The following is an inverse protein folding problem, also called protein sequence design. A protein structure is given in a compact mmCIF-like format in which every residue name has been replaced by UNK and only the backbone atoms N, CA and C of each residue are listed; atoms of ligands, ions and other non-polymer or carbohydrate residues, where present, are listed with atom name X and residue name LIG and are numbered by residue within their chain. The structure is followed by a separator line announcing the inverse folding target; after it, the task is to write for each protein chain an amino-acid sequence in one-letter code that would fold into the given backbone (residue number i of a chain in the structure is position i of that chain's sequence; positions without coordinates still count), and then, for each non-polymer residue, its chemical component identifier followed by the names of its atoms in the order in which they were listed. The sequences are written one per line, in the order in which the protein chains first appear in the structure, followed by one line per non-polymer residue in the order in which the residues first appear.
data_IF_367082807535
#
_entry.id   IF_367082807535
#
_cell.length_a   1.000
_cell.length_b   1.000
_cell.length_c   1.000
_cell.angle_alpha   90.00
_cell.angle_beta   90.00
_cell.angle_gamma   90.00
#
_symmetry.space_group_name_H-M   'P 1'
#
loop_
_entity.id
_entity.type
_entity.pdbx_description
1 polymer ?
#
# COMPACT_ATOMS: atom_id res chain seq x y z
N UNK A 1 -4.56 -0.02 13.53
CA UNK A 1 -4.05 -0.68 12.46
C UNK A 1 -4.70 0.27 10.92
N UNK A 2 -3.78 0.68 10.43
CA UNK A 2 -4.34 1.44 8.72
C UNK A 2 -4.98 0.80 7.85
N UNK A 3 -6.15 1.12 6.92
CA UNK A 3 -6.21 0.48 6.13
C UNK A 3 -6.06 1.12 4.52
N UNK A 4 -5.65 -0.09 3.72
CA UNK A 4 -5.20 -0.21 2.29
C UNK A 4 -6.50 -0.98 1.41
N UNK A 5 -6.67 -0.17 0.34
CA UNK A 5 -7.73 -0.63 -0.59
C UNK A 5 -6.93 0.01 -2.31
N UNK A 6 -7.11 -0.94 -3.41
CA UNK A 6 -6.59 -0.90 -4.50
C UNK A 6 -7.75 -1.18 -5.56
N UNK A 7 -7.83 -0.41 -6.55
CA UNK A 7 -8.98 -1.01 -7.73
C UNK A 7 -8.12 -0.69 -8.94
N UNK A 8 -7.76 -2.28 -9.57
CA UNK A 8 -6.87 -2.34 -10.22
C UNK A 8 -7.21 -1.90 -12.45
N UNK A 9 -7.72 -1.10 -12.24
CA UNK A 9 -8.63 -0.45 -13.70
C UNK A 9 -8.68 0.59 -13.56
N UNK A 10 -9.05 1.50 -14.69
CA UNK A 10 -9.24 2.82 -14.64
C UNK A 10 -10.68 3.03 -14.16
N UNK A 11 -10.71 3.60 -13.17
CA UNK A 11 -12.08 3.84 -12.54
C UNK A 11 -12.96 4.86 -12.85
N UNK A 12 -14.18 4.16 -13.75
CA UNK A 12 -15.39 4.92 -13.98
C UNK A 12 -15.94 5.85 -13.32
N UNK A 13 -16.57 4.59 -12.06
CA UNK A 13 -16.68 5.13 -10.57
C UNK A 13 -16.06 5.74 -9.64
N UNK A 14 -15.48 6.70 -9.37
CA UNK A 14 -14.86 7.12 -7.99
C UNK A 14 -15.76 7.42 -7.18
N UNK A 15 -16.92 7.86 -7.30
CA UNK A 15 -17.94 7.94 -5.73
C UNK A 15 -18.30 6.30 -5.64
N UNK A 16 -18.38 5.05 -6.53
CA UNK A 16 -18.48 4.02 -5.69
C UNK A 16 -17.17 2.97 -5.19
N UNK A 17 -16.49 3.66 -5.14
CA UNK A 17 -14.60 3.25 -5.10
C UNK A 17 -14.53 4.19 -3.24
N UNK A 18 -15.02 5.68 -3.20
CA UNK A 18 -15.01 6.59 -2.15
C UNK A 18 -15.55 6.13 -1.14
N UNK A 19 -17.12 5.55 -1.59
CA UNK A 19 -18.08 4.91 -0.60
C UNK A 19 -17.72 3.58 0.31
N UNK A 20 -17.06 2.71 -0.87
CA UNK A 20 -16.45 1.45 -0.20
C UNK A 20 -15.21 1.62 0.81
N UNK A 21 -14.24 3.01 0.48
CA UNK A 21 -13.19 2.74 0.87
C UNK A 21 -13.58 3.57 2.44
N UNK A 22 -14.45 4.32 2.41
CA UNK A 22 -14.64 5.24 3.59
C UNK A 22 -15.31 4.13 4.59
N UNK A 23 -16.29 3.03 4.26
CA UNK A 23 -16.47 1.93 5.21
C UNK A 23 -15.29 1.11 6.13
N UNK A 24 -14.27 1.55 5.59
CA UNK A 24 -12.51 1.36 6.55
C UNK A 24 -12.24 2.44 7.24
N UNK A 25 -12.56 3.44 7.62
CA UNK A 25 -12.02 4.57 8.00
C UNK A 25 -12.07 4.26 9.26
N UNK A 26 -12.28 3.73 9.80
CA UNK A 26 -12.40 3.38 11.63
C UNK A 26 -11.32 2.93 12.00
N UNK A 27 -10.20 2.03 10.75
CA UNK A 27 -9.16 1.16 10.61
C UNK A 27 -8.18 2.20 10.95
N UNK A 28 -8.56 3.59 10.27
CA UNK A 28 -7.24 4.29 10.36
C UNK A 28 -7.78 5.93 10.02
N UNK A 29 -8.31 6.63 11.49
CA UNK A 29 -8.96 7.47 11.48
C UNK A 29 -8.54 9.05 11.41
N UNK A 30 -6.99 8.85 11.76
CA UNK A 30 -6.13 9.63 11.58
C UNK A 30 -6.16 10.72 10.70
N UNK A 31 -6.06 10.04 9.21
CA UNK A 31 -5.87 10.73 7.85
C UNK A 31 -6.31 9.49 7.05
N UNK A 32 -6.64 10.47 5.22
CA UNK A 32 -7.31 9.61 4.47
C UNK A 32 -6.84 10.50 3.21
N UNK A 33 -6.18 9.35 2.68
CA UNK A 33 -5.74 9.71 0.91
C UNK A 33 -6.26 8.76 0.27
N UNK A 34 -6.64 9.45 -1.19
CA UNK A 34 -7.14 8.47 -2.83
C UNK A 34 -5.61 9.08 -3.69
N UNK A 35 -5.05 8.42 -4.08
CA UNK A 35 -4.22 8.66 -5.28
C UNK A 35 -4.70 7.68 -6.74
N UNK A 36 -5.35 8.52 -7.69
CA UNK A 36 -5.07 7.82 -9.36
C UNK A 36 -3.77 8.08 -9.52
N UNK A 37 -3.91 6.51 -9.93
CA UNK A 37 -2.41 6.36 -10.45
C UNK A 37 -2.41 6.26 -12.34
N UNK A 38 -3.19 6.41 -12.83
CA UNK A 38 -3.54 6.51 -13.98
C UNK A 38 -4.07 5.49 -14.76
N UNK A 39 -4.15 4.30 -14.06
CA UNK A 39 -4.28 2.97 -14.30
C UNK A 39 -5.10 2.19 -12.91
N UNK A 40 -5.87 3.07 -12.21
CA UNK A 40 -6.03 2.45 -11.01
C UNK A 40 -6.33 3.75 -9.47
N UNK A 41 -6.68 2.93 -8.82
CA UNK A 41 -6.87 4.02 -7.71
C UNK A 41 -6.14 2.94 -6.60
N UNK A 42 -5.36 3.91 -5.26
CA UNK A 42 -5.08 3.66 -4.25
C UNK A 42 -5.42 4.33 -3.32
N UNK A 43 -6.46 3.53 -2.20
CA UNK A 43 -7.02 4.40 -0.88
C UNK A 43 -6.06 3.43 -0.01
N UNK A 44 -5.82 4.63 0.96
CA UNK A 44 -4.70 5.00 2.62
C UNK A 44 -5.92 5.41 3.67
N UNK A 45 -6.05 4.48 4.63
CA UNK A 45 -6.51 5.64 5.98
C UNK A 45 -5.58 4.87 6.73
N UNK A 46 -5.12 5.81 7.37
CA UNK A 46 -3.49 6.14 8.52
C UNK A 46 -4.55 6.14 9.81
N UNK A 47 -3.66 5.09 10.81
CA UNK A 47 -3.98 4.95 12.30
C UNK A 47 -2.33 5.09 12.58
N UNK A 48 -1.79 6.80 12.88
CA UNK A 48 -0.57 7.47 12.75
C UNK A 48 0.26 6.68 14.22
N UNK A 49 0.67 5.60 14.41
CA UNK A 49 1.82 4.79 15.03
C UNK A 49 3.16 5.11 15.31
N UNK A 50 3.39 5.00 13.91
CA UNK A 50 4.61 5.27 13.44
C UNK A 50 4.94 6.66 12.38
N UNK A 51 5.87 7.21 12.18
CA UNK A 51 6.18 8.40 11.34
C UNK A 51 5.11 9.32 11.09
N UNK A 52 4.88 9.88 13.00
CA UNK A 52 3.97 10.42 13.55
C UNK A 52 4.04 11.90 12.37
N UNK A 53 4.72 12.35 11.53
CA UNK A 53 4.45 13.40 10.97
C UNK A 53 3.92 13.14 9.47
N UNK A 54 3.59 14.50 8.52
CA UNK A 54 3.05 14.34 7.69
C UNK A 54 3.85 13.26 6.11
N UNK A 55 5.19 13.48 6.50
CA UNK A 55 6.15 12.52 5.72
C UNK A 55 5.73 11.26 5.71
N UNK A 56 4.98 10.32 6.81
CA UNK A 56 4.87 9.49 6.65
C UNK A 56 3.61 8.93 6.25
N UNK A 57 2.59 9.68 5.33
CA UNK A 57 1.34 9.39 5.04
C UNK A 57 1.29 8.84 3.79
N UNK A 58 0.49 7.60 3.17
CA UNK A 58 0.61 7.27 2.22
C UNK A 58 -0.55 7.22 0.97
N UNK A 59 -0.51 7.27 -0.13
CA UNK A 59 0.83 5.95 -0.73
C UNK A 59 1.72 6.83 -0.57
N UNK A 60 3.17 5.41 -0.43
CA UNK A 60 4.62 6.64 -1.59
C UNK A 60 4.49 6.27 -2.13
N UNK A 61 5.61 7.39 -2.84
CA UNK A 61 5.98 7.58 -4.30
C UNK A 61 7.12 7.50 -4.57
N UNK A 62 7.77 6.67 -5.50
CA UNK A 62 8.98 6.84 -6.73
C UNK A 62 8.83 6.53 -7.93
N UNK A 63 9.14 7.09 -8.81
CA UNK A 63 9.77 7.17 -10.00
C UNK A 63 8.42 6.42 -10.88
N UNK A 64 7.08 6.93 -10.64
CA UNK A 64 5.56 6.92 -11.04
C UNK A 64 5.21 5.54 -10.19
N UNK A 65 5.62 4.83 -9.59
CA UNK A 65 5.47 3.98 -8.80
C UNK A 65 4.41 4.02 -7.55
N UNK A 66 4.08 3.39 -6.56
CA UNK A 66 3.28 3.44 -5.67
C UNK A 66 3.09 2.45 -5.07
N UNK A 67 2.91 2.84 -3.44
CA UNK A 67 2.48 1.88 -2.20
C UNK A 67 2.09 1.90 -1.48
N UNK A 68 0.90 1.26 -0.92
CA UNK A 68 0.17 1.24 -0.09
C UNK A 68 0.68 0.16 1.39
N UNK A 69 0.64 -0.02 2.68
CA UNK A 69 1.24 -1.04 3.29
C UNK A 69 0.48 -0.60 4.69
N UNK A 70 -0.13 -1.72 5.13
CA UNK A 70 -0.91 -2.10 6.75
C UNK A 70 0.25 -2.79 7.14
N UNK A 71 0.95 -2.33 7.74
CA UNK A 71 2.27 -3.08 8.42
C UNK A 71 3.21 -2.96 9.77
N UNK A 72 3.93 -3.87 9.34
CA UNK A 72 5.52 -3.43 10.08
C UNK A 72 6.60 -3.90 9.45
N UNK A 73 7.73 -3.22 9.46
CA UNK A 73 9.32 -3.97 8.68
C UNK A 73 9.61 -3.81 9.66
N UNK A 74 9.90 -5.19 10.79
CA UNK A 74 11.23 -5.33 11.22
C UNK A 74 12.38 -5.07 11.00
N UNK A 75 13.21 -4.28 11.61
CA UNK A 75 14.68 -4.07 11.33
C UNK A 75 14.97 -3.14 9.93
N UNK A 76 13.92 -2.20 9.76
CA UNK A 76 13.83 -1.27 8.41
C UNK A 76 15.05 -0.62 8.36
N UNK A 77 15.59 -0.17 9.52
CA UNK A 77 16.50 0.55 9.75
C UNK A 77 17.91 -0.02 8.94
N UNK A 78 18.07 -1.35 8.86
CA UNK A 78 18.96 -2.10 8.28
C UNK A 78 19.05 -1.65 6.33
N UNK A 79 17.53 -2.28 6.39
CA UNK A 79 17.46 -1.76 4.90
C UNK A 79 17.38 -0.19 4.46
N UNK A 80 17.44 0.61 4.79
CA UNK A 80 17.33 1.97 4.89
C UNK A 80 18.88 2.45 4.83
N UNK A 81 20.06 1.78 5.59
CA UNK A 81 21.55 1.96 5.27
C UNK A 81 21.82 0.72 4.16
N UNK A 82 21.22 0.21 3.67
CA UNK A 82 21.60 -0.81 2.13
C UNK A 82 21.20 0.16 1.53
N UNK A 83 19.94 0.91 1.16
CA UNK A 83 19.76 1.67 0.13
C UNK A 83 19.90 3.05 0.08
N UNK A 84 20.87 3.47 1.21
CA UNK A 84 20.93 4.86 1.89
C UNK A 84 22.08 5.57 0.20
N UNK A 85 22.93 4.55 -0.34
CA UNK A 85 23.51 5.08 -1.53
C UNK A 85 22.38 5.79 -3.21
N UNK A 86 21.64 5.04 -2.75
CA UNK A 86 20.38 4.98 -4.30
C UNK A 86 19.35 5.98 -3.74
N UNK A 87 18.78 5.84 -2.58
CA UNK A 87 17.71 6.54 -2.05
C UNK A 87 17.94 7.38 -0.76
N UNK A 88 17.13 8.61 -0.59
CA UNK A 88 16.95 9.73 0.23
C UNK A 88 15.79 9.68 1.26
N UNK A 89 15.82 8.73 2.25
CA UNK A 89 14.33 8.68 2.55
C UNK A 89 13.13 10.21 3.39
N UNK A 90 12.25 10.14 3.45
CA UNK A 90 11.59 11.34 3.33
C UNK A 90 10.67 11.54 4.58
N UNK A 91 10.99 10.43 5.27
CA UNK A 91 9.50 10.08 6.47
C UNK A 91 10.40 9.05 7.62
N UNK A 92 9.82 9.02 8.92
CA UNK A 92 10.31 7.93 9.98
C UNK A 92 9.48 6.78 9.49
N UNK A 93 8.86 6.56 8.72
CA UNK A 93 8.04 5.05 8.71
C UNK A 93 8.63 4.01 7.76
N UNK A 94 8.28 2.77 8.45
CA UNK A 94 9.23 1.87 8.24
C UNK A 94 8.23 0.97 6.68
N UNK A 95 7.26 1.22 6.13
CA UNK A 95 6.83 1.32 5.03
C UNK A 95 7.25 2.14 4.09
N UNK A 96 8.33 2.90 4.06
CA UNK A 96 8.53 4.06 3.09
C UNK A 96 9.95 2.81 2.21
N UNK A 97 10.46 2.15 2.99
CA UNK A 97 11.20 0.95 2.44
C UNK A 97 11.06 0.20 1.20
N UNK A 98 9.54 -0.04 1.38
CA UNK A 98 8.98 -1.12 0.12
C UNK A 98 9.46 -0.79 -1.01
N UNK A 99 8.98 0.72 -1.17
CA UNK A 99 9.08 0.93 -3.06
C UNK A 99 10.75 0.74 -3.18
N UNK A 100 11.54 1.59 -2.92
CA UNK A 100 13.34 1.12 -3.07
C UNK A 100 13.75 -0.14 -2.86
N UNK A 101 13.50 -1.16 -2.25
CA UNK A 101 13.32 -2.06 -2.33
C UNK A 101 13.25 -2.90 -3.30
N UNK A 102 11.54 -2.80 -3.66
CA UNK A 102 11.12 -3.00 -5.38
C UNK A 102 11.74 -2.66 -6.71
N UNK A 103 11.84 -1.04 -6.74
CA UNK A 103 12.67 -0.92 -7.59
C UNK A 103 14.27 -1.95 -7.64
N UNK A 104 15.02 -1.96 -6.62
CA UNK A 104 16.20 -2.59 -6.44
C UNK A 104 16.16 -4.31 -6.50
N UNK A 105 14.96 -4.81 -6.28
CA UNK A 105 14.92 -6.67 -6.26
C UNK A 105 13.57 -6.81 -7.06
N UNK A 106 12.97 -6.22 -7.25
CA UNK A 106 11.14 -6.41 -7.56
C UNK A 106 10.66 -7.17 -6.55
N UNK A 107 10.19 -8.19 -7.15
CA UNK A 107 9.46 -8.85 -6.28
C UNK A 107 10.36 -10.01 -5.52
N UNK A 108 11.44 -10.25 -5.52
CA UNK A 108 12.39 -10.55 -4.80
C UNK A 108 12.63 -10.15 -3.24
N UNK A 109 12.08 -8.53 -3.27
CA UNK A 109 12.39 -8.02 -1.93
C UNK A 109 11.24 -8.85 -0.75
N UNK A 110 10.46 -9.48 -1.38
CA UNK A 110 9.03 -10.09 0.07
C UNK A 110 10.11 -11.13 0.82
N UNK A 111 11.31 -11.51 -0.12
CA UNK A 111 11.85 -13.26 0.99
C UNK A 111 12.88 -12.00 1.82
N UNK A 112 13.25 -10.72 1.67
CA UNK A 112 14.08 -9.93 2.62
C UNK A 112 13.36 -9.21 3.63
N UNK A 113 11.95 -9.66 3.89
CA UNK A 113 11.32 -8.46 4.66
C UNK A 113 10.92 -9.55 5.84
N UNK A 114 11.16 -9.12 7.25
CA UNK A 114 11.01 -9.13 8.70
C UNK A 114 10.04 -9.03 8.61
N UNK A 115 8.46 -8.82 8.61
CA UNK A 115 7.43 -8.26 8.74
C UNK A 115 6.30 -9.29 8.70
N UNK A 116 5.08 -8.16 9.87
CA UNK A 116 4.04 -8.59 9.81
C UNK A 116 3.50 -7.39 8.52
N UNK A 117 2.62 -7.80 7.27
CA UNK A 117 2.27 -6.35 6.00
C UNK A 117 1.43 -7.22 5.34
N UNK A 118 0.04 -6.54 4.94
CA UNK A 118 -0.37 -6.36 3.30
C UNK A 118 0.14 -5.17 2.83
N UNK A 119 0.35 -5.78 1.58
CA UNK A 119 0.40 -4.11 0.90
C UNK A 119 -0.16 -4.29 -0.71
N UNK A 120 0.30 -3.34 -1.46
CA UNK A 120 -0.20 -3.24 -2.40
C UNK A 120 0.26 -2.23 -2.99
N UNK A 121 1.32 -2.71 -4.22
CA UNK A 121 2.13 -1.87 -4.98
C UNK A 121 2.04 -1.98 -6.78
N UNK A 122 1.61 -0.73 -6.95
CA UNK A 122 1.09 -0.28 -8.48
C UNK A 122 2.70 0.29 -8.90
N UNK A 123 3.45 -0.59 -9.75
CA UNK A 123 4.62 -0.06 -10.75
C UNK A 123 4.08 0.73 -12.18
N UNK A 124 4.90 1.67 -12.24
CA UNK A 124 4.51 2.95 -13.02
C UNK A 124 5.39 2.73 -14.31
N UNK A 125 6.03 1.48 -14.19
CA UNK A 125 6.92 1.18 -15.73
C UNK A 125 6.04 0.70 -16.40
N UNK A 126 5.51 -0.86 -15.71
CA UNK A 126 4.81 -1.89 -16.21
C UNK A 126 2.93 -1.32 -16.47
N UNK A 127 2.68 -0.66 -15.65
CA UNK A 127 1.39 -0.60 -15.00
C UNK A 127 0.94 -1.67 -14.47
N UNK A 128 1.15 -2.24 -13.72
CA UNK A 128 0.62 -3.66 -13.21
C UNK A 128 0.56 -3.04 -11.35
N UNK A 129 -0.77 -4.39 -11.20
CA UNK A 129 -0.46 -4.29 -9.59
C UNK A 129 -0.24 -5.42 -8.96
N UNK A 130 0.65 -5.05 -7.55
CA UNK A 130 1.56 -6.55 -7.14
C UNK A 130 0.49 -6.22 -5.48
N UNK A 131 -0.13 -7.11 -5.01
CA UNK A 131 -0.42 -7.45 -4.22
C UNK A 131 -0.39 -8.52 -3.30
N UNK A 132 0.45 -8.19 -1.92
CA UNK A 132 1.49 -9.22 -1.09
C UNK A 132 0.83 -9.00 0.16
N UNK A 133 1.02 -10.81 1.25
CA UNK A 133 0.87 -10.48 2.89
C UNK A 133 2.16 -10.97 2.83
N UNK A 134 1.98 -11.24 4.60
CA UNK A 134 3.20 -11.56 5.13
C UNK A 134 2.55 -13.32 5.01
N UNK A 135 3.41 -14.10 5.08
CA UNK A 135 3.15 -15.71 4.87
C UNK A 135 2.60 -16.23 5.85
N UNK A 136 2.13 -16.09 6.92
CA UNK A 136 1.29 -16.29 7.75
C UNK A 136 0.03 -15.71 7.88
N UNK A 137 0.01 -14.74 7.24
CA UNK A 137 -0.88 -13.68 6.85
C UNK A 137 -1.60 -13.38 8.39
N UNK A 138 -0.73 -12.62 8.99
CA UNK A 138 -1.15 -11.80 10.41
C UNK A 138 -2.00 -10.34 9.98
N UNK A 139 -1.82 -10.17 9.12
CA UNK A 139 -2.57 -8.54 8.51
C UNK A 139 -3.09 -9.33 6.99
N UNK A 140 -4.62 -9.27 6.98
CA UNK A 140 -5.44 -9.90 6.39
C UNK A 140 -5.17 -9.03 4.97
N UNK A 141 -5.06 -9.59 3.98
CA UNK A 141 -6.01 -8.97 2.61
C UNK A 141 -6.61 -9.81 1.64
N UNK A 142 -7.91 -9.30 1.58
CA UNK A 142 -8.75 -9.68 0.70
C UNK A 142 -8.70 -9.06 -0.55
N UNK A 143 -8.71 -10.02 -2.00
CA UNK A 143 -9.28 -9.71 -3.36
C UNK A 143 -10.77 -10.00 -3.72
N UNK A 144 -11.32 -9.36 -4.42
CA UNK A 144 -12.20 -9.58 -5.48
C UNK A 144 -12.89 -9.07 -6.45
N UNK A 145 -14.01 -9.19 -7.44
CA UNK A 145 -14.01 -8.57 -8.39
C UNK A 145 -15.12 -7.57 -8.76
N UNK A 146 -15.15 -6.34 -9.36
CA UNK A 146 -15.96 -5.81 -9.46
C UNK A 146 -17.14 -6.47 -10.82
N UNK A 147 -18.67 -5.48 -10.68
CA UNK A 147 -19.79 -6.32 -12.06
C UNK A 147 -18.62 -6.48 -13.19
N UNK A 148 -17.76 -5.44 -13.86
CA UNK A 148 -17.08 -5.37 -14.76
C UNK A 148 -15.51 -6.36 -15.03
N UNK A 149 -15.84 -7.30 -13.59
CA UNK A 149 -14.29 -8.19 -13.50
C UNK A 149 -12.93 -7.86 -13.32
N UNK A 150 -12.89 -6.26 -12.68
CA UNK A 150 -11.46 -5.36 -12.26
C UNK A 150 -11.71 -6.00 -11.08
N UNK A 151 -10.16 -6.31 -11.24
CA UNK A 151 -9.85 -6.99 -9.10
C UNK A 151 -9.85 -5.25 -8.38
N UNK A 152 -10.67 -6.05 -7.13
CA UNK A 152 -10.19 -5.02 -6.20
C UNK A 152 -9.55 -5.60 -5.18
N UNK A 153 -8.52 -5.10 -4.39
CA UNK A 153 -8.00 -5.50 -3.03
C UNK A 153 -8.73 -4.65 -1.52
N UNK A 154 -8.65 -5.84 -0.50
CA UNK A 154 -8.90 -4.40 0.89
C UNK A 154 -8.61 -5.30 1.75
N UNK A 155 -8.75 -4.43 3.17
CA UNK A 155 -8.25 -5.54 4.52
C UNK A 155 -9.77 -6.12 4.36
N UNK A 156 -10.90 -5.44 4.66
CA UNK A 156 -11.98 -6.30 4.92
C UNK A 156 -12.70 -7.19 4.15
N UNK A 157 -12.51 -8.84 4.62
CA UNK A 157 -14.05 -9.48 3.74
C UNK A 157 -15.46 -9.10 3.08
N UNK A 158 -15.97 -8.61 4.52
CA UNK A 158 -17.25 -7.83 3.71
C UNK A 158 -16.75 -6.16 3.47
N UNK A 159 -16.51 -6.24 2.32
CA UNK A 159 -16.48 -5.21 1.28
C UNK A 159 -18.36 -5.29 0.69
N UNK A 160 -19.41 -4.45 0.72
CA UNK A 160 -20.56 -4.82 0.71
C UNK A 160 -20.58 -4.44 -1.03
N UNK A 161 -21.08 -5.58 -1.48
CA UNK A 161 -21.45 -5.47 -3.35
C UNK A 161 -22.49 -4.26 -3.10
#
# INVERSE_FOLDING_TARGET
MCSIMGYCDVCDDLEAFQKGFAKTISRGPDDSRIVDTGNGLLGFHRLAIMGLTASGMQPFSLGGSYVVCNGEIFGFERLRESLSDRYTFQSDSDCEVLLPLYETYGTEMFRMLDAEFACIIYDGKTQEYIAARDPIGIRPLYYGYDKKGTIVFCLLYTSPS
#
